data_IF_527682089463
#
_entry.id   IF_527682089463
#
_cell.length_a   1.000
_cell.length_b   1.000
_cell.length_c   1.000
_cell.angle_alpha   90.00
_cell.angle_beta   90.00
_cell.angle_gamma   90.00
#
_symmetry.space_group_name_H-M   'P 1'
#
loop_
_entity.id
_entity.type
_entity.pdbx_description
1 polymer ?
#
# COMPACT_ATOMS: atom_id res chain seq x y z
N UNK A 1 -4.46 21.96 -1.83
CA UNK A 1 -5.55 21.13 -0.93
C UNK A 1 -6.43 21.44 -1.13
N UNK A 2 -7.35 19.99 -0.91
CA UNK A 2 -8.75 20.23 -0.87
C UNK A 2 -9.29 20.78 -0.26
N UNK A 3 -10.77 21.57 -0.44
CA UNK A 3 -11.07 22.46 0.95
C UNK A 3 -11.87 21.65 1.42
N UNK A 4 -11.87 21.93 2.96
CA UNK A 4 -12.99 21.28 3.74
C UNK A 4 -14.52 21.10 2.92
N UNK A 5 -15.05 22.47 2.52
CA UNK A 5 -16.24 22.06 1.66
C UNK A 5 -16.01 21.18 0.55
N UNK A 6 -14.96 20.50 0.11
CA UNK A 6 -15.05 19.34 -1.10
C UNK A 6 -14.74 17.87 -0.61
N UNK A 7 -14.08 18.22 1.07
CA UNK A 7 -14.22 16.80 1.48
C UNK A 7 -14.33 16.90 3.41
N UNK A 8 -15.88 17.16 3.59
CA UNK A 8 -16.22 17.71 5.06
C UNK A 8 -15.60 16.48 5.84
N UNK A 9 -15.56 15.33 5.64
CA UNK A 9 -15.12 14.19 6.28
C UNK A 9 -13.69 14.44 6.90
N UNK A 10 -13.16 15.70 6.24
CA UNK A 10 -11.67 15.45 6.68
C UNK A 10 -11.82 16.75 7.74
N UNK A 11 -12.69 17.49 8.03
CA UNK A 11 -12.58 18.83 9.20
C UNK A 11 -12.40 18.47 10.22
N UNK A 12 -10.91 19.17 10.77
CA UNK A 12 -9.98 18.91 11.88
C UNK A 12 -9.20 18.01 11.60
N UNK A 13 -9.08 17.72 11.05
CA UNK A 13 -7.77 16.73 10.75
C UNK A 13 -6.54 17.35 11.18
N UNK A 14 -5.25 16.99 11.43
CA UNK A 14 -4.01 17.53 11.15
C UNK A 14 -3.67 17.99 10.15
N UNK A 15 -2.76 18.83 10.43
CA UNK A 15 -2.71 19.64 9.13
C UNK A 15 -0.54 19.79 8.97
N UNK A 16 -0.03 19.81 8.02
CA UNK A 16 1.24 19.58 8.31
C UNK A 16 1.83 20.24 6.48
N UNK A 17 3.29 20.63 6.86
CA UNK A 17 3.84 21.32 5.16
C UNK A 17 4.41 20.18 4.74
N UNK A 18 4.10 19.69 3.56
CA UNK A 18 4.88 18.48 2.41
C UNK A 18 5.28 18.48 1.27
N UNK A 19 6.52 18.26 0.96
CA UNK A 19 7.25 18.59 -0.54
C UNK A 19 6.00 17.59 -1.29
N UNK A 20 4.98 18.16 -1.64
CA UNK A 20 4.42 17.34 -2.38
C UNK A 20 4.53 17.60 -4.27
N UNK A 21 5.07 18.26 -4.66
CA UNK A 21 5.50 18.21 -6.32
C UNK A 21 7.03 18.27 -6.43
N UNK A 22 7.55 17.09 -7.21
CA UNK A 22 9.00 17.38 -7.63
C UNK A 22 9.28 18.43 -8.64
N UNK A 23 9.49 20.05 -8.07
CA UNK A 23 9.94 20.52 -9.39
C UNK A 23 10.74 19.63 -9.79
N UNK A 24 11.03 20.21 -11.15
CA UNK A 24 11.96 19.79 -12.11
C UNK A 24 13.68 20.64 -11.62
N UNK A 25 13.62 21.49 -10.58
CA UNK A 25 14.79 21.95 -9.76
C UNK A 25 14.63 20.83 -8.64
N UNK A 26 15.37 20.23 -8.35
CA UNK A 26 16.02 19.86 -6.81
C UNK A 26 16.11 20.47 -5.36
N UNK A 27 16.14 21.91 -5.79
CA UNK A 27 16.69 22.50 -4.61
C UNK A 27 15.28 23.70 -4.51
N UNK A 28 13.90 23.60 -5.01
CA UNK A 28 13.02 24.36 -4.77
C UNK A 28 11.69 23.30 -4.26
N UNK A 29 12.23 23.34 -2.91
CA UNK A 29 10.70 22.77 -2.16
C UNK A 29 9.56 23.35 -2.17
N UNK A 30 8.44 22.62 -2.55
CA UNK A 30 7.03 22.99 -2.71
C UNK A 30 6.03 22.79 -1.44
N UNK A 31 6.41 23.81 -0.56
CA UNK A 31 5.71 24.20 0.73
C UNK A 31 4.31 23.96 0.83
N UNK A 32 3.62 22.58 0.03
CA UNK A 32 2.12 22.50 0.42
C UNK A 32 1.74 22.28 1.71
N UNK A 33 0.46 22.70 2.29
CA UNK A 33 0.26 22.62 3.05
C UNK A 33 -0.92 20.92 2.63
N UNK A 34 -0.93 20.01 3.28
CA UNK A 34 -1.50 18.70 3.36
C UNK A 34 -1.94 18.62 4.99
N UNK A 35 -3.36 17.76 4.89
CA UNK A 35 -3.94 17.02 6.43
C UNK A 35 -4.12 15.60 5.73
N UNK A 36 -4.18 14.69 6.97
CA UNK A 36 -4.04 13.54 7.36
C UNK A 36 -6.15 13.29 7.12
N UNK A 37 -5.95 12.20 5.85
CA UNK A 37 -6.55 11.69 4.67
C UNK A 37 -6.67 10.33 5.45
N UNK A 38 -5.64 9.51 5.24
CA UNK A 38 -5.42 8.24 5.45
C UNK A 38 -3.94 7.92 6.12
N UNK A 39 -3.88 6.26 6.71
CA UNK A 39 -3.03 5.98 7.58
C UNK A 39 -2.44 4.51 6.81
N UNK A 40 -1.62 3.64 6.54
CA UNK A 40 -1.79 2.19 5.90
C UNK A 40 -0.53 1.87 6.80
N UNK A 41 -1.37 0.64 7.37
CA UNK A 41 -0.22 -0.67 7.96
C UNK A 41 -0.22 -1.69 7.67
N UNK A 42 0.85 -2.23 7.52
CA UNK A 42 1.46 -3.49 7.03
C UNK A 42 1.64 -4.19 8.50
N UNK A 43 1.41 -5.75 8.82
CA UNK A 43 1.22 -6.65 9.61
C UNK A 43 1.89 -7.70 9.64
N UNK A 44 3.21 -8.13 9.74
CA UNK A 44 3.20 -9.37 9.37
C UNK A 44 2.70 -10.66 10.23
N UNK A 45 2.01 -11.26 10.31
CA UNK A 45 0.81 -12.17 11.14
C UNK A 45 0.98 -13.27 10.37
N UNK A 46 1.10 -14.63 11.28
CA UNK A 46 1.34 -16.10 10.89
C UNK A 46 -0.10 -16.90 10.70
N UNK A 47 -1.42 -15.86 11.72
CA UNK A 47 -2.86 -15.80 11.24
C UNK A 47 -3.26 -15.59 10.36
N UNK A 48 -2.84 -14.70 9.35
CA UNK A 48 -3.12 -14.12 7.84
C UNK A 48 -3.15 -15.71 6.79
N UNK A 49 -3.97 -15.50 5.87
CA UNK A 49 -4.11 -16.21 4.73
C UNK A 49 -2.80 -16.50 4.34
N UNK A 50 -2.37 -17.78 2.92
CA UNK A 50 -0.91 -17.50 2.57
C UNK A 50 -0.08 -16.97 2.58
N UNK A 51 -0.41 -15.18 2.59
CA UNK A 51 0.31 -14.21 2.52
C UNK A 51 0.90 -14.05 3.55
N UNK A 52 0.84 -14.43 5.06
CA UNK A 52 1.63 -14.16 6.12
C UNK A 52 1.40 -12.66 6.29
N UNK A 53 1.11 -11.80 6.01
CA UNK A 53 0.71 -10.04 5.93
C UNK A 53 -0.99 -9.62 6.50
N UNK A 54 -0.93 -8.91 6.96
CA UNK A 54 -2.30 -7.83 7.32
C UNK A 54 -2.32 -6.64 7.16
N UNK A 55 -2.60 -6.01 6.05
CA UNK A 55 -3.13 -4.99 5.42
C UNK A 55 -4.23 -4.25 6.05
N UNK A 56 -4.30 -2.90 6.26
CA UNK A 56 -5.07 -2.23 7.30
C UNK A 56 -4.64 -0.30 6.73
N UNK A 57 -5.99 -0.38 6.22
CA UNK A 57 -6.37 1.09 5.87
C UNK A 57 -7.49 2.04 7.22
N UNK A 58 -6.43 2.50 7.69
CA UNK A 58 -7.63 3.64 8.56
C UNK A 58 -7.89 5.24 7.81
N UNK A 59 -8.83 5.99 8.20
CA UNK A 59 -8.97 6.91 7.54
C UNK A 59 -8.83 8.07 9.31
N UNK A 60 -8.70 9.03 9.16
CA UNK A 60 -9.11 10.23 9.96
C UNK A 60 -10.39 10.60 9.95
N UNK A 61 -11.30 10.50 11.33
CA UNK A 61 -12.56 10.61 11.41
C UNK A 61 -12.64 11.26 13.28
N UNK A 62 -12.93 12.45 13.24
CA UNK A 62 -13.37 13.42 14.09
C UNK A 62 -14.34 13.30 14.80
N UNK A 63 -15.05 11.67 14.86
CA UNK A 63 -15.80 11.27 15.90
C UNK A 63 -15.44 10.15 16.99
N UNK A 64 -13.96 9.84 16.53
CA UNK A 64 -13.13 8.91 17.51
C UNK A 64 -12.80 10.02 18.71
N UNK A 65 -13.23 9.83 19.84
CA UNK A 65 -12.83 10.30 21.21
C UNK A 65 -11.40 10.39 21.17
N UNK A 66 -10.11 10.89 20.78
CA UNK A 66 -8.79 10.78 21.05
C UNK A 66 -7.79 12.42 22.11
N UNK A 67 -7.31 12.21 22.10
CA UNK A 67 -6.87 13.24 23.28
C UNK A 67 -5.53 13.90 22.17
N UNK A 68 -5.24 13.30 21.54
CA UNK A 68 -4.08 13.56 20.08
C UNK A 68 -5.31 13.14 18.92
N UNK A 69 -5.11 14.46 17.86
CA UNK A 69 -5.56 14.43 16.53
C UNK A 69 -5.46 13.38 15.78
N UNK A 70 -3.82 13.22 15.95
CA UNK A 70 -3.41 12.16 15.43
C UNK A 70 -3.89 10.59 15.37
N UNK A 71 -4.65 10.11 16.65
CA UNK A 71 -5.07 9.54 16.87
C UNK A 71 -6.34 9.48 16.77
N UNK A 72 -7.15 10.13 15.79
CA UNK A 72 -8.35 10.04 15.85
C UNK A 72 -9.06 9.67 14.36
N UNK A 73 -8.71 8.65 14.09
CA UNK A 73 -8.54 7.50 13.09
C UNK A 73 -9.83 6.34 13.51
N UNK A 74 -10.41 5.72 12.23
CA UNK A 74 -11.35 4.65 12.00
C UNK A 74 -10.71 3.68 10.86
N UNK A 75 -10.77 2.48 11.44
CA UNK A 75 -10.04 1.75 10.09
C UNK A 75 -11.59 1.49 8.98
N UNK A 76 -10.92 1.59 7.76
CA UNK A 76 -11.86 1.66 6.69
C UNK A 76 -11.66 0.35 6.26
N UNK A 77 -10.32 -0.81 6.30
CA UNK A 77 -10.90 -1.73 5.81
C UNK A 77 -9.24 -2.51 5.95
N UNK A 78 -9.34 -4.17 6.31
CA UNK A 78 -8.48 -4.71 6.46
C UNK A 78 -8.63 -5.71 5.32
N UNK A 79 -6.79 -6.60 4.85
CA UNK A 79 -6.76 -7.50 4.38
C UNK A 79 -6.25 -8.56 5.08
N UNK A 80 -6.04 -9.55 4.60
CA UNK A 80 -5.54 -11.19 4.89
C UNK A 80 -4.63 -11.64 3.80
N UNK A 81 -5.44 -11.92 2.29
CA UNK A 81 -5.42 -12.18 1.20
C UNK A 81 -6.02 -11.25 0.37
N UNK A 82 -6.23 -11.98 -0.74
CA UNK A 82 -6.21 -11.63 -2.38
C UNK A 82 -7.47 -12.20 -3.18
N UNK A 83 -8.66 -13.10 -2.12
CA UNK A 83 -9.59 -13.74 -2.52
C UNK A 83 -9.28 -14.55 -4.38
N UNK A 84 -8.06 -15.31 -4.75
CA UNK A 84 -8.08 -15.45 -5.85
C UNK A 84 -8.53 -15.82 -7.08
N UNK A 85 -9.61 -16.02 -6.40
CA UNK A 85 -10.97 -16.64 -8.15
C UNK A 85 -11.53 -15.54 -7.66
N UNK A 86 -11.69 -14.45 -6.91
CA UNK A 86 -13.11 -13.70 -6.90
C UNK A 86 -12.76 -12.16 -7.80
N UNK A 87 -14.01 -12.14 -8.79
CA UNK A 87 -14.06 -11.07 -10.21
C UNK A 87 -15.15 -10.79 -10.23
N UNK A 88 -15.27 -9.12 -10.68
CA UNK A 88 -16.27 -8.37 -10.61
C UNK A 88 -17.69 -8.79 -10.77
N UNK A 89 -17.56 -9.98 -11.73
CA UNK A 89 -19.40 -10.73 -11.73
C UNK A 89 -19.95 -11.64 -10.54
N UNK A 90 -18.70 -12.12 -9.25
CA UNK A 90 -19.09 -12.81 -8.07
C UNK A 90 -19.58 -11.43 -7.44
N UNK A 91 -19.00 -10.17 -7.30
CA UNK A 91 -19.86 -9.53 -6.33
C UNK A 91 -21.50 -8.89 -6.25
N UNK A 92 -21.45 -9.49 -5.44
CA UNK A 92 -23.35 -9.46 -4.97
C UNK A 92 -23.40 -9.11 -3.51
N UNK A 93 -23.16 -7.85 -3.03
CA UNK A 93 -22.91 -7.19 -2.05
C UNK A 93 -24.60 -7.76 -1.05
N UNK A 94 -25.74 -7.61 -1.96
CA UNK A 94 -27.05 -7.94 -1.17
C UNK A 94 -27.42 -9.10 -0.70
N UNK A 95 -26.78 -10.49 -1.86
CA UNK A 95 -26.43 -11.50 -1.38
C UNK A 95 -25.42 -11.69 -0.40
N UNK A 96 -24.75 -11.22 -0.29
CA UNK A 96 -23.24 -11.14 0.78
C UNK A 96 -22.25 -12.25 -0.28
N UNK A 97 -22.06 -12.24 -1.20
CA UNK A 97 -21.32 -12.48 -2.06
C UNK A 97 -19.70 -11.29 -2.43
N UNK A 98 -19.00 -11.42 -1.24
CA UNK A 98 -17.95 -10.45 -1.28
C UNK A 98 -17.05 -11.15 -0.89
N UNK A 99 -15.31 -10.42 -1.29
CA UNK A 99 -14.42 -10.72 -1.07
C UNK A 99 -14.21 -11.50 0.80
N UNK A 100 -13.53 -12.62 0.92
CA UNK A 100 -13.54 -13.30 2.39
C UNK A 100 -12.58 -13.02 2.85
N UNK A 101 -11.28 -12.83 2.58
CA UNK A 101 -10.08 -12.27 2.82
C UNK A 101 -9.77 -10.94 2.83
N UNK A 102 -10.84 -10.23 3.16
CA UNK A 102 -10.98 -8.52 3.48
C UNK A 102 -12.30 -8.41 4.17
N UNK A 103 -12.19 -7.34 5.12
CA UNK A 103 -13.08 -6.62 6.32
C UNK A 103 -13.60 -5.01 5.78
N UNK A 104 -14.14 -4.78 5.23
CA UNK A 104 -14.84 -3.15 5.06
C UNK A 104 -15.53 -2.72 5.98
N UNK A 105 -15.09 -1.68 6.88
CA UNK A 105 -15.70 -0.98 7.69
C UNK A 105 -17.27 -0.22 6.88
N UNK A 106 -18.11 0.01 6.72
CA UNK A 106 -19.53 0.38 6.19
C UNK A 106 -19.45 1.57 6.69
N UNK A 107 -19.66 1.80 8.18
CA UNK A 107 -19.90 3.16 8.70
C UNK A 107 -18.52 4.26 8.61
N UNK A 108 -17.31 3.62 7.95
CA UNK A 108 -16.11 5.06 8.04
C UNK A 108 -16.94 6.17 7.03
N UNK A 109 -16.59 7.34 7.81
CA UNK A 109 -17.16 8.29 6.96
C UNK A 109 -16.83 8.51 5.52
N UNK A 110 -15.99 8.27 4.64
CA UNK A 110 -15.17 7.79 3.56
C UNK A 110 -15.93 7.07 3.12
N UNK A 111 -16.49 6.00 3.63
CA UNK A 111 -17.41 4.87 3.07
C UNK A 111 -18.80 5.45 2.99
N UNK A 112 -19.24 6.10 3.76
CA UNK A 112 -20.22 6.83 3.95
C UNK A 112 -20.80 8.02 3.10
N UNK A 113 -19.61 8.70 3.13
CA UNK A 113 -19.47 10.09 1.94
C UNK A 113 -19.82 9.23 0.54
N UNK A 114 -19.00 8.40 -0.29
CA UNK A 114 -19.07 7.71 -1.24
C UNK A 114 -19.71 7.21 -1.86
N UNK A 115 -20.70 6.60 -0.93
CA UNK A 115 -21.72 5.27 -1.00
C UNK A 115 -23.12 6.52 -1.13
N UNK A 116 -23.03 7.46 -0.99
CA UNK A 116 -24.17 8.81 -1.02
C UNK A 116 -24.01 9.60 -2.45
N UNK A 117 -23.11 9.31 -3.30
CA UNK A 117 -22.26 9.72 -4.60
C UNK A 117 -23.18 8.61 -6.17
N UNK A 118 -24.09 8.52 -6.20
CA UNK A 118 -24.79 7.12 -6.80
C UNK A 118 -24.14 6.13 -7.24
N UNK A 119 -25.42 5.17 -6.42
CA UNK A 119 -24.47 3.20 -6.89
C UNK A 119 -24.57 2.82 -8.04
N UNK A 120 -23.88 2.76 -8.59
CA UNK A 120 -23.66 1.77 -9.29
C UNK A 120 -23.45 0.35 -9.24
N UNK A 121 -24.09 -0.69 -10.20
CA UNK A 121 -24.16 -1.94 -9.60
C UNK A 121 -22.28 -2.66 -9.65
N UNK A 122 -21.41 -2.07 -9.39
CA UNK A 122 -20.08 -2.09 -9.09
C UNK A 122 -19.94 -1.95 -7.82
N UNK A 123 -18.70 -2.57 -7.34
CA UNK A 123 -18.43 -2.27 -6.05
C UNK A 123 -18.57 -0.70 -5.69
N UNK A 124 -18.20 0.01 -4.57
CA UNK A 124 -17.90 0.90 -4.30
C UNK A 124 -16.79 1.69 -4.78
N UNK A 125 -16.95 3.05 -5.29
CA UNK A 125 -15.80 3.58 -5.84
C UNK A 125 -14.40 3.57 -4.89
N UNK A 126 -14.68 3.29 -3.51
CA UNK A 126 -13.85 3.49 -2.28
C UNK A 126 -13.63 1.74 -2.12
N UNK A 127 -13.34 0.59 -2.94
CA UNK A 127 -13.27 -0.51 -2.47
C UNK A 127 -12.04 -0.44 -3.81
N UNK A 128 -11.15 -1.38 -3.90
CA UNK A 128 -10.30 -2.78 -4.58
C UNK A 128 -11.34 -2.95 -5.85
N UNK A 129 -10.39 -3.75 -6.59
CA UNK A 129 -11.19 -4.33 -7.78
C UNK A 129 -11.71 -5.31 -7.14
N UNK A 130 -13.06 -5.82 -7.48
CA UNK A 130 -14.45 -6.48 -7.20
C UNK A 130 -14.70 -6.53 -5.61
N UNK A 131 -14.27 -5.21 -4.85
CA UNK A 131 -15.09 -5.36 -3.60
C UNK A 131 -13.67 -5.51 -2.45
N UNK A 132 -12.29 -5.88 -2.88
CA UNK A 132 -11.28 -5.66 -1.70
C UNK A 132 -11.15 -4.66 -0.85
N UNK A 133 -10.08 -4.63 -0.24
CA UNK A 133 -9.62 -3.44 0.55
C UNK A 133 -8.76 -2.53 -0.31
N UNK A 134 -9.22 -1.50 0.29
CA UNK A 134 -8.38 -0.57 -0.14
C UNK A 134 -8.28 0.70 -0.21
N UNK A 135 -7.72 1.45 -0.26
CA UNK A 135 -7.34 2.75 0.10
C UNK A 135 -8.25 4.20 -0.45
N UNK A 136 -8.55 4.76 0.25
CA UNK A 136 -9.75 5.72 -0.07
C UNK A 136 -9.30 6.65 -1.59
N UNK A 137 -7.99 6.78 -1.84
CA UNK A 137 -7.21 7.57 -2.73
C UNK A 137 -6.28 6.69 -3.54
N UNK A 138 -6.43 5.39 -3.44
CA UNK A 138 -6.10 4.15 -4.34
C UNK A 138 -6.97 4.15 -5.24
N UNK A 139 -5.82 3.43 -6.30
CA UNK A 139 -6.49 3.22 -7.73
C UNK A 139 -7.67 2.05 -7.53
N UNK A 140 -8.48 1.86 -7.75
CA UNK A 140 -10.13 1.29 -7.28
C UNK A 140 -9.72 -0.68 -8.72
N UNK A 141 -8.68 -0.16 -9.60
CA UNK A 141 -8.86 -1.24 -10.07
C UNK A 141 -7.53 -1.92 -9.74
N UNK A 142 -6.97 -1.72 -8.49
CA UNK A 142 -5.95 -2.66 -7.77
C UNK A 142 -6.92 -3.12 -6.54
N UNK A 143 -5.69 -3.63 -5.70
CA UNK A 143 -6.32 -3.70 -4.16
C UNK A 143 -4.51 -3.18 -3.46
N UNK A 144 -4.88 -2.99 -1.73
CA UNK A 144 -3.51 -2.86 -1.18
C UNK A 144 -2.53 -4.13 -1.45
N UNK A 145 -2.64 -5.72 -1.53
CA UNK A 145 -2.28 -6.56 -1.43
C UNK A 145 -1.80 -6.91 -2.74
N UNK A 146 -2.54 -6.35 -3.64
CA UNK A 146 -2.53 -6.56 -5.10
C UNK A 146 -1.15 -5.66 -5.72
N UNK A 147 -1.41 -3.97 -4.99
CA UNK A 147 -0.48 -3.21 -5.44
C UNK A 147 0.85 -3.58 -4.93
N UNK A 148 0.83 -4.26 -3.16
CA UNK A 148 1.94 -4.47 -2.80
C UNK A 148 2.37 -5.84 -3.24
N UNK A 149 1.89 -6.82 -3.38
CA UNK A 149 2.32 -7.97 -4.39
C UNK A 149 3.78 -8.07 -4.94
N UNK A 150 3.73 -6.82 -5.96
CA UNK A 150 5.30 -7.00 -6.77
C UNK A 150 5.99 -5.90 -6.39
N UNK A 151 6.06 -6.03 -5.24
CA UNK A 151 7.23 -5.09 -4.80
C UNK A 151 8.52 -6.79 -4.60
N UNK A 152 9.52 -6.54 -5.91
CA UNK A 152 10.57 -7.17 -6.00
C UNK A 152 11.62 -6.61 -6.74
N UNK A 153 12.84 -7.47 -6.67
CA UNK A 153 14.02 -6.86 -7.38
C UNK A 153 14.35 -7.55 -8.35
N UNK A 154 14.73 -7.26 -9.50
CA UNK A 154 14.60 -6.27 -10.17
C UNK A 154 13.07 -6.38 -10.38
N UNK A 155 12.32 -4.80 -10.69
CA UNK A 155 10.90 -4.54 -10.64
C UNK A 155 10.35 -5.53 -12.37
N UNK A 156 9.39 -6.35 -11.74
CA UNK A 156 9.00 -6.73 -13.14
C UNK A 156 7.48 -6.54 -13.24
N UNK A 157 6.68 -6.76 -12.21
CA UNK A 157 5.36 -6.09 -13.25
C UNK A 157 5.54 -4.68 -12.41
N UNK A 158 4.10 -3.84 -13.34
CA UNK A 158 3.17 -2.55 -12.62
C UNK A 158 2.33 -2.85 -11.32
N UNK A 159 2.23 -1.63 -10.29
CA UNK A 159 1.67 -1.59 -9.25
C UNK A 159 -0.17 -2.41 -9.65
N UNK A 160 -0.35 -1.64 -10.76
CA UNK A 160 -1.69 -1.94 -11.71
C UNK A 160 -2.29 -2.76 -12.25
N UNK A 161 -2.86 -3.90 -11.90
CA UNK A 161 -3.49 -5.39 -13.01
C UNK A 161 -3.22 -4.62 -14.09
N UNK A 162 -2.93 -5.35 -15.20
CA UNK A 162 -2.98 -5.42 -16.74
C UNK A 162 -3.66 -6.70 -17.50
N UNK A 163 -4.33 -6.87 -18.63
CA UNK A 163 -4.82 -7.96 -19.23
C UNK A 163 -6.45 -7.03 -19.73
N UNK A 164 -6.72 -8.23 -21.09
CA UNK A 164 -8.00 -8.10 -21.57
C UNK A 164 -9.05 -8.46 -21.22
N UNK A 165 -9.12 -9.13 -19.62
CA UNK A 165 -9.75 -9.61 -19.16
C UNK A 165 -9.70 -9.59 -17.78
N UNK A 166 -10.88 -9.83 -16.87
CA UNK A 166 -10.97 -10.07 -15.44
C UNK A 166 -10.22 -11.29 -15.27
N UNK A 167 -10.20 -12.55 -15.65
CA UNK A 167 -9.57 -13.72 -15.72
C UNK A 167 -7.72 -13.59 -15.59
N UNK A 168 -7.58 -12.69 -16.26
CA UNK A 168 -6.04 -12.20 -16.58
C UNK A 168 -5.48 -11.07 -16.00
N UNK A 169 -6.60 -10.18 -15.24
CA UNK A 169 -6.24 -9.17 -14.20
C UNK A 169 -6.21 -10.35 -12.58
N UNK A 170 -6.50 -11.56 -12.35
CA UNK A 170 -6.35 -12.31 -11.29
C UNK A 170 -5.03 -12.92 -11.09
N UNK A 171 -4.06 -12.91 -12.32
CA UNK A 171 -2.63 -12.89 -11.88
C UNK A 171 -2.23 -11.99 -10.60
N UNK A 172 -2.76 -10.83 -10.35
CA UNK A 172 -2.34 -9.63 -9.41
C UNK A 172 -2.73 -9.94 -7.99
N UNK A 173 -3.85 -10.61 -8.25
CA UNK A 173 -4.50 -11.20 -6.68
C UNK A 173 -4.73 -12.37 -6.12
N UNK A 174 -3.78 -12.80 -6.63
CA UNK A 174 -2.64 -14.48 -5.98
C UNK A 174 -2.65 -13.96 -4.54
N UNK A 175 -2.59 -14.96 -3.81
CA UNK A 175 -2.11 -14.83 -2.63
C UNK A 175 -0.42 -15.18 -2.75
N UNK A 176 0.87 -14.37 -2.29
CA UNK A 176 2.07 -14.62 -2.39
C UNK A 176 2.11 -15.14 -1.08
N UNK A 177 2.99 -16.04 -1.00
CA UNK A 177 3.44 -16.47 0.20
C UNK A 177 5.22 -15.48 0.58
N UNK A 178 4.89 -15.23 1.94
CA UNK A 178 6.69 -14.73 2.60
C UNK A 178 7.70 -15.03 1.78
N UNK A 179 8.15 -13.93 1.09
CA UNK A 179 9.05 -13.98 0.82
C UNK A 179 9.04 -14.51 -0.86
N UNK A 180 8.02 -14.90 -1.28
CA UNK A 180 7.75 -15.26 -2.78
C UNK A 180 7.57 -13.80 -3.88
N UNK A 181 8.46 -14.11 -4.47
CA UNK A 181 8.78 -12.87 -5.67
C UNK A 181 7.34 -12.81 -6.44
N UNK A 182 6.67 -11.79 -6.87
CA UNK A 182 5.59 -11.74 -7.95
C UNK A 182 5.72 -12.63 -9.44
N UNK A 183 7.10 -12.06 -9.83
CA UNK A 183 7.54 -12.73 -11.01
C UNK A 183 8.28 -14.13 -10.51
N UNK A 184 7.98 -15.75 -10.20
CA UNK A 184 8.69 -16.39 -10.03
C UNK A 184 8.99 -16.81 -10.51
N UNK A 185 10.32 -16.73 -11.58
CA UNK A 185 11.18 -17.18 -12.82
C UNK A 185 12.28 -17.41 -12.24
N UNK A 186 12.74 -17.26 -10.89
CA UNK A 186 14.46 -17.34 -10.15
C UNK A 186 15.18 -16.12 -11.23
N UNK A 187 14.21 -15.31 -11.18
CA UNK A 187 15.25 -13.45 -11.19
C UNK A 187 14.84 -12.92 -10.42
N UNK A 188 13.59 -12.48 -9.75
CA UNK A 188 13.25 -11.85 -9.21
C UNK A 188 13.43 -12.16 -7.76
N UNK A 189 13.43 -10.82 -7.13
CA UNK A 189 13.87 -11.19 -5.26
C UNK A 189 12.34 -10.48 -4.52
N UNK A 190 11.71 -11.13 -4.10
CA UNK A 190 10.52 -10.56 -3.14
C UNK A 190 11.53 -9.54 -2.09
N UNK A 191 10.58 -8.06 -2.39
CA UNK A 191 10.56 -7.58 -1.28
C UNK A 191 9.68 -7.71 -0.04
N UNK A 192 9.15 -8.77 0.20
CA UNK A 192 8.21 -8.77 1.13
C UNK A 192 6.88 -7.47 1.20
N UNK A 193 6.60 -7.56 -0.10
CA UNK A 193 5.12 -6.56 -0.05
C UNK A 193 5.98 -5.13 0.21
N UNK A 194 6.91 -4.77 0.46
CA UNK A 194 7.51 -3.44 0.71
C UNK A 194 7.65 -2.42 -0.95
N UNK A 195 6.94 -1.56 -0.82
CA UNK A 195 7.04 -0.71 -2.34
C UNK A 195 7.96 0.37 -2.25
N UNK A 196 8.01 0.43 -0.66
CA UNK A 196 9.31 1.73 -0.34
C UNK A 196 10.51 1.19 -0.36
N UNK A 197 10.61 -0.05 -0.93
CA UNK A 197 11.96 -0.18 -1.04
C UNK A 197 12.20 -0.97 -2.03
N UNK A 198 10.90 -1.19 -2.89
CA UNK A 198 10.99 -1.67 -4.30
C UNK A 198 11.81 -0.51 -4.98
N UNK A 199 10.89 0.69 -5.00
CA UNK A 199 11.01 2.35 -5.01
C UNK A 199 12.22 2.72 -5.26
N UNK A 200 12.77 2.50 -3.98
CA UNK A 200 14.17 2.78 -3.02
C UNK A 200 15.01 2.57 -4.12
N UNK A 201 15.28 1.24 -4.38
CA UNK A 201 16.62 0.44 -4.94
C UNK A 201 16.28 0.90 -6.27
N UNK A 202 15.09 0.92 -7.09
CA UNK A 202 14.75 1.25 -8.39
C UNK A 202 15.06 2.92 -8.57
N UNK A 203 14.96 3.93 -7.67
CA UNK A 203 15.34 5.26 -7.58
C UNK A 203 16.65 5.24 -7.88
N UNK A 204 17.42 4.16 -6.31
CA UNK A 204 19.00 4.57 -6.58
C UNK A 204 19.51 4.14 -7.82
N UNK A 205 18.85 2.76 -8.13
CA UNK A 205 19.90 2.48 -9.85
C UNK A 205 19.34 2.79 -10.77
N UNK A 206 18.79 3.69 -11.10
CA UNK A 206 18.26 4.69 -11.85
C UNK A 206 19.08 6.04 -11.60
N UNK A 207 19.55 6.61 -10.29
CA UNK A 207 20.06 7.91 -10.52
C UNK A 207 21.05 7.56 -10.84
N UNK A 208 22.12 6.54 -10.49
CA UNK A 208 23.37 6.32 -11.01
C UNK A 208 23.39 6.32 -12.71
N UNK A 209 22.46 6.68 -13.04
CA UNK A 209 22.72 7.15 -14.79
C UNK A 209 22.53 8.65 -15.27
N UNK A 210 22.28 9.26 -13.79
CA UNK A 210 21.95 11.07 -14.25
C UNK A 210 23.11 11.44 -13.68
N UNK A 211 24.03 11.26 -12.72
CA UNK A 211 25.16 11.94 -11.81
C UNK A 211 25.87 10.63 -11.52
N UNK A 212 27.39 11.09 -12.42
CA UNK A 212 28.53 10.11 -12.15
C UNK A 212 29.17 10.21 -11.02
N UNK A 213 29.16 10.97 -10.66
CA UNK A 213 30.18 11.37 -9.22
C UNK A 213 29.36 10.80 -7.56
N UNK A 214 28.36 10.09 -7.55
CA UNK A 214 28.37 9.41 -6.11
C UNK A 214 28.82 7.60 -6.16
N UNK A 215 29.89 7.26 -6.11
CA UNK A 215 30.49 6.17 -5.85
C UNK A 215 30.69 5.94 -4.56
N UNK A 216 29.61 5.94 -3.93
CA UNK A 216 29.43 5.97 -2.34
C UNK A 216 28.94 4.11 -2.02
N UNK A 217 29.82 3.62 -2.68
CA UNK A 217 29.32 1.61 -2.21
C UNK A 217 30.94 1.13 -2.31
N UNK A 218 31.47 1.50 -1.29
CA UNK A 218 32.89 0.81 -1.16
C UNK A 218 33.08 1.15 0.89
N UNK A 219 32.43 0.55 1.28
CA UNK A 219 32.46 0.70 2.82
C UNK A 219 31.21 -0.60 3.19
N UNK A 220 31.90 -1.87 3.28
CA UNK A 220 31.74 -3.06 4.37
C UNK A 220 32.52 -4.09 3.35
N UNK A 221 33.91 -3.80 3.43
CA UNK A 221 35.22 -5.29 3.52
C UNK A 221 34.87 -5.40 4.93
N UNK A 222 34.73 -6.58 5.47
CA UNK A 222 34.98 -6.75 6.91
C UNK A 222 36.61 -6.85 7.05
N UNK A 223 37.29 -6.10 7.65
CA UNK A 223 38.45 -6.45 8.33
C UNK A 223 38.14 -7.49 9.16
N UNK A 224 38.80 -9.12 8.84
CA UNK A 224 38.88 -9.77 9.69
C UNK A 224 39.92 -9.45 10.98
N UNK A 225 39.10 -8.54 11.76
CA UNK A 225 40.56 -8.29 13.26
C UNK A 225 40.30 -9.79 14.24
N UNK A 226 41.56 -10.87 14.03
CA UNK A 226 41.65 -11.42 15.06
C UNK A 226 41.60 -11.02 16.81
N UNK A 227 40.82 -11.48 17.00
CA UNK A 227 40.19 -11.78 18.22
C UNK A 227 41.70 -13.42 18.68
N UNK A 228 42.96 -12.79 19.44
CA UNK A 228 43.72 -13.40 20.25
C UNK A 228 43.00 -13.94 21.27
N UNK A 229 42.44 -15.61 21.88
CA UNK A 229 41.88 -15.65 23.01
C UNK A 229 44.13 -15.99 23.51
N UNK A 230 43.72 -15.43 24.62
CA UNK A 230 45.02 -15.49 25.57
C UNK A 230 44.26 -16.68 26.48
N UNK A 231 45.06 -17.51 27.14
CA UNK A 231 44.68 -18.35 28.04
C UNK A 231 44.75 -18.34 29.37
N UNK A 232 44.58 -19.31 30.39
CA UNK A 232 44.53 -19.27 31.80
C UNK A 232 43.66 -18.90 32.62
N UNK A 233 42.36 -19.76 33.17
CA UNK A 233 42.62 -20.50 33.97
C UNK A 233 41.58 -21.85 34.19
#
# INVERSE_FOLDING_TARGET
MATKDKVPYLDGAPEWIADTERSNDANQIRNNKVRLLQVDVAVKDNRSSEGGWVFGTFQFDKSVAAPDPWRQITPVTLMWGNDPTFTPANYDPAQGHIPQESWINGTAPVVAYRSGLSQSSTAPHILGWAGRGNGPVDNAVSSCLSCHGVAEEPKGKNMLPSGNNDQAKLLWFRNLAPLEPFDNDGHHTSLDFSLQLAVGIDNQANSAAAHPFLNFFRLFTPHASNISRDPVH
#
